data_IF_170754418019
#
_entry.id   IF_170754418019
#
_cell.length_a   1.000
_cell.length_b   1.000
_cell.length_c   1.000
_cell.angle_alpha   90.00
_cell.angle_beta   90.00
_cell.angle_gamma   90.00
#
_symmetry.space_group_name_H-M   'P 1'
#
loop_
_entity.id
_entity.type
_entity.pdbx_description
1 polymer ?
#
# COMPACT_ATOMS: atom_id res chain seq x y z
N UNK A 1 40.12 -18.77 -2.36
CA UNK A 1 38.76 -18.25 -3.05
C UNK A 1 37.47 -18.51 -2.22
N UNK A 2 37.37 -19.52 -1.80
CA UNK A 2 35.84 -19.81 -1.21
C UNK A 2 35.88 -19.57 0.33
N UNK A 3 37.41 -18.81 1.29
CA UNK A 3 37.09 -18.36 2.59
C UNK A 3 37.13 -16.69 1.67
N UNK A 4 37.53 -16.22 1.01
CA UNK A 4 36.86 -14.60 0.45
C UNK A 4 35.63 -14.83 0.14
N UNK A 5 35.41 -15.61 -0.29
CA UNK A 5 33.40 -15.88 -0.67
C UNK A 5 32.69 -15.75 0.94
N UNK A 6 33.20 -16.85 1.43
CA UNK A 6 32.82 -16.92 2.84
C UNK A 6 32.50 -15.74 3.28
N UNK A 7 33.46 -14.79 3.62
CA UNK A 7 33.72 -13.53 3.57
C UNK A 7 32.73 -12.20 3.26
N UNK A 8 32.90 -11.92 2.38
CA UNK A 8 31.85 -11.31 1.34
C UNK A 8 30.66 -11.65 2.08
N UNK A 9 30.10 -12.88 2.01
CA UNK A 9 28.96 -13.33 2.45
C UNK A 9 28.80 -13.02 3.84
N UNK A 10 28.88 -13.67 4.47
CA UNK A 10 29.26 -12.81 6.34
C UNK A 10 28.86 -11.36 6.54
N UNK A 11 30.02 -10.89 5.71
CA UNK A 11 29.64 -8.98 5.69
C UNK A 11 28.54 -8.79 5.74
N UNK A 12 28.09 -9.21 4.27
CA UNK A 12 26.70 -9.14 3.21
C UNK A 12 25.59 -9.01 4.22
N UNK A 13 25.52 -10.26 5.19
CA UNK A 13 24.88 -10.91 6.37
C UNK A 13 25.14 -9.94 7.15
N UNK A 14 25.64 -9.54 8.00
CA UNK A 14 25.61 -9.06 9.04
C UNK A 14 25.39 -7.35 8.33
N UNK A 15 25.79 -6.77 7.26
CA UNK A 15 24.97 -5.50 7.35
C UNK A 15 23.46 -5.27 6.79
N UNK A 16 23.07 -6.49 6.48
CA UNK A 16 21.41 -6.90 5.96
C UNK A 16 20.46 -6.72 7.56
N UNK A 17 21.51 -7.40 8.33
CA UNK A 17 20.52 -7.63 9.57
C UNK A 17 20.83 -6.70 10.31
N UNK A 18 21.87 -5.38 10.92
CA UNK A 18 21.87 -3.88 11.06
C UNK A 18 20.70 -3.20 10.42
N UNK A 19 20.84 -3.34 9.21
CA UNK A 19 19.96 -2.23 8.12
C UNK A 19 18.22 -2.68 8.87
N UNK A 20 17.83 -3.71 8.99
CA UNK A 20 17.02 -4.47 9.66
C UNK A 20 16.52 -3.85 11.05
N UNK A 21 17.54 -4.05 11.75
CA UNK A 21 17.95 -3.31 13.39
C UNK A 21 17.34 -2.40 13.64
N UNK A 22 18.21 -0.95 12.89
CA UNK A 22 17.86 0.06 12.39
C UNK A 22 16.71 1.03 12.16
N UNK A 23 16.02 -0.09 11.01
CA UNK A 23 14.48 0.28 11.00
C UNK A 23 13.34 0.44 11.61
N UNK A 24 13.62 -1.07 12.85
CA UNK A 24 13.15 -1.44 13.79
C UNK A 24 13.05 -0.91 14.88
N UNK A 25 14.39 -0.07 15.41
CA UNK A 25 15.02 1.02 16.49
C UNK A 25 14.36 2.24 15.86
N UNK A 26 14.17 2.83 14.98
CA UNK A 26 13.75 3.94 13.88
C UNK A 26 12.01 4.07 14.42
N UNK A 27 11.28 2.86 13.38
CA UNK A 27 10.09 2.45 13.76
C UNK A 27 9.53 2.68 15.22
N UNK A 28 10.45 1.71 16.20
CA UNK A 28 9.83 2.31 17.61
C UNK A 28 10.05 3.23 18.09
N UNK A 29 11.20 4.08 18.38
CA UNK A 29 11.06 5.59 18.49
C UNK A 29 10.42 6.25 18.17
N UNK A 30 9.98 6.74 16.84
CA UNK A 30 9.23 7.08 16.46
C UNK A 30 7.69 6.91 16.54
N UNK A 31 7.14 5.35 17.14
CA UNK A 31 5.87 5.53 17.97
C UNK A 31 5.63 5.31 19.06
N UNK A 32 6.88 5.37 19.86
CA UNK A 32 6.83 5.07 21.44
C UNK A 32 7.22 6.42 22.33
N UNK A 33 6.78 6.43 23.01
CA UNK A 33 6.67 8.25 23.64
C UNK A 33 5.50 9.14 23.74
N UNK A 34 5.83 10.59 24.30
CA UNK A 34 4.91 11.24 25.13
C UNK A 34 4.10 11.33 23.92
N UNK A 35 2.61 10.86 24.04
CA UNK A 35 1.57 11.55 22.71
C UNK A 35 1.46 12.90 22.99
N UNK A 36 1.57 13.82 21.95
CA UNK A 36 1.36 15.30 21.86
C UNK A 36 0.06 15.64 20.85
N UNK A 37 -0.72 14.97 20.66
CA UNK A 37 -1.95 14.63 19.75
C UNK A 37 -2.22 16.23 19.46
N UNK A 38 -2.52 17.51 20.08
CA UNK A 38 -2.51 18.38 19.64
C UNK A 38 -1.32 19.28 18.82
N UNK A 39 0.05 18.78 18.96
CA UNK A 39 0.98 19.23 18.04
C UNK A 39 0.68 18.55 16.63
N UNK A 40 0.41 16.97 16.99
CA UNK A 40 0.53 16.47 15.74
C UNK A 40 -0.68 16.18 14.97
N UNK A 41 -1.85 16.49 15.51
CA UNK A 41 -3.19 16.66 14.82
C UNK A 41 -2.96 17.42 13.34
N UNK A 42 -2.23 18.80 13.54
CA UNK A 42 -2.70 19.46 12.22
C UNK A 42 -1.60 19.17 11.25
N UNK A 43 -0.09 19.01 11.85
CA UNK A 43 0.57 18.23 11.53
C UNK A 43 -0.18 16.22 10.16
N UNK A 44 -0.76 16.13 10.99
CA UNK A 44 -1.41 14.41 10.50
C UNK A 44 -2.63 14.82 9.18
N UNK A 45 -3.19 16.24 9.50
CA UNK A 45 -4.23 16.34 8.42
C UNK A 45 -3.42 17.09 7.08
N UNK A 46 -2.31 17.69 7.46
CA UNK A 46 -1.27 18.11 6.18
C UNK A 46 -0.67 16.71 5.92
N UNK A 47 -0.66 15.64 5.98
CA UNK A 47 0.12 14.59 5.71
C UNK A 47 -0.98 13.54 5.16
N UNK A 48 -1.92 13.76 5.35
CA UNK A 48 -3.49 13.11 4.80
C UNK A 48 -3.74 13.23 3.66
N UNK A 49 -3.35 14.65 3.45
CA UNK A 49 -3.63 15.47 2.66
C UNK A 49 -2.46 15.30 1.41
N UNK A 50 -1.31 15.39 1.59
CA UNK A 50 -0.10 14.85 0.72
C UNK A 50 -0.02 13.32 0.42
N UNK A 51 -0.70 12.46 0.97
CA UNK A 51 -0.49 11.40 1.30
C UNK A 51 -1.39 10.45 0.26
N UNK A 52 -2.80 11.12 0.67
CA UNK A 52 -4.44 10.51 0.96
C UNK A 52 -4.33 10.85 -0.83
N UNK A 53 -5.48 12.08 -0.50
CA UNK A 53 -5.64 12.99 -1.06
C UNK A 53 -5.43 13.20 -2.98
N UNK A 54 -4.23 13.37 -2.51
CA UNK A 54 -3.05 13.66 -3.97
C UNK A 54 -2.95 12.22 -4.81
N UNK A 55 -2.90 10.62 -4.07
CA UNK A 55 -2.82 9.81 -4.49
C UNK A 55 -4.79 9.33 -5.25
N UNK A 56 -5.29 9.98 -4.94
CA UNK A 56 -6.92 9.69 -5.34
C UNK A 56 -7.15 9.63 -6.98
N UNK A 57 -6.79 10.28 -7.69
CA UNK A 57 -6.42 10.15 -9.04
C UNK A 57 -6.09 8.79 -9.97
N UNK A 58 -4.56 8.47 -9.18
CA UNK A 58 -4.44 7.37 -9.70
C UNK A 58 -5.10 6.32 -9.22
N UNK A 59 -5.78 6.36 -8.13
CA UNK A 59 -6.79 5.16 -7.49
C UNK A 59 -7.64 5.17 -8.34
N UNK A 60 -8.63 6.14 -8.66
CA UNK A 60 -9.98 6.13 -9.24
C UNK A 60 -9.64 5.82 -10.95
N UNK A 61 -8.80 6.11 -11.34
CA UNK A 61 -8.95 5.79 -12.83
C UNK A 61 -8.29 4.47 -12.98
N UNK A 62 -6.96 3.87 -12.38
CA UNK A 62 -6.81 2.37 -12.25
C UNK A 62 -7.97 1.55 -11.91
N UNK A 63 -8.44 2.37 -11.03
CA UNK A 63 -9.70 0.95 -10.76
C UNK A 63 -11.00 0.77 -11.40
N UNK A 64 -11.37 2.09 -11.96
CA UNK A 64 -12.63 1.85 -13.26
C UNK A 64 -11.67 1.15 -14.41
N UNK A 65 -10.72 1.46 -14.81
CA UNK A 65 -10.34 0.24 -16.05
C UNK A 65 -10.12 -1.04 -15.78
N UNK A 66 -9.19 -1.40 -14.35
CA UNK A 66 -9.04 -2.80 -14.03
C UNK A 66 -10.65 -3.51 -13.56
N UNK A 67 -11.73 -2.86 -13.23
CA UNK A 67 -12.99 -3.54 -13.47
C UNK A 67 -13.43 -3.38 -14.73
N UNK A 68 -13.53 -2.60 -15.65
CA UNK A 68 -14.09 -2.88 -16.75
C UNK A 68 -13.18 -3.92 -17.47
N UNK A 69 -11.95 -3.87 -17.46
CA UNK A 69 -11.03 -5.09 -17.88
C UNK A 69 -11.08 -7.29 -17.02
N UNK A 70 -11.62 -7.07 -16.00
CA UNK A 70 -12.36 -7.71 -15.42
C UNK A 70 -13.92 -8.13 -15.55
N UNK A 71 -14.50 -7.17 -16.00
CA UNK A 71 -16.07 -7.31 -16.17
C UNK A 71 -16.13 -7.88 -18.16
N UNK A 72 -15.10 -7.19 -18.67
CA UNK A 72 -14.71 -8.11 -20.23
C UNK A 72 -14.46 -9.36 -20.20
N UNK A 73 -12.85 -9.81 -19.38
CA UNK A 73 -12.30 -10.94 -20.01
C UNK A 73 -13.20 -11.84 -18.67
N UNK A 74 -14.38 -11.27 -17.43
CA UNK A 74 -15.15 -12.46 -16.65
C UNK A 74 -16.29 -12.70 -17.27
N UNK A 75 -16.91 -11.55 -18.41
CA UNK A 75 -18.46 -12.16 -19.49
C UNK A 75 -17.49 -13.64 -20.51
N UNK A 76 -16.80 -12.74 -21.19
CA UNK A 76 -16.07 -13.90 -22.04
C UNK A 76 -15.76 -15.73 -21.35
N UNK A 77 -15.94 -15.95 -20.19
CA UNK A 77 -15.16 -17.02 -19.82
C UNK A 77 -16.70 -17.20 -18.97
N UNK A 78 -17.53 -16.53 -18.51
CA UNK A 78 -19.08 -17.10 -17.98
C UNK A 78 -19.76 -17.49 -19.19
N UNK A 79 -19.60 -16.50 -20.22
CA UNK A 79 -20.89 -17.27 -21.53
C UNK A 79 -20.45 -18.67 -21.82
N UNK A 80 -19.08 -18.99 -21.86
CA UNK A 80 -19.22 -20.57 -22.37
C UNK A 80 -19.69 -21.72 -21.51
N UNK A 81 -20.20 -21.06 -20.19
CA UNK A 81 -20.55 -21.99 -19.16
C UNK A 81 -22.37 -21.65 -18.81
N UNK A 82 -22.79 -20.74 -19.75
CA UNK A 82 -24.22 -19.67 -19.52
C UNK A 82 -24.23 -19.07 -18.20
N UNK A 83 -23.11 -19.12 -17.76
CA UNK A 83 -22.91 -18.29 -16.46
C UNK A 83 -22.78 -16.58 -15.81
N UNK A 84 -23.27 -16.23 -17.12
CA UNK A 84 -23.51 -14.45 -17.05
C UNK A 84 -23.74 -14.18 -16.24
N UNK A 85 -25.10 -14.41 -15.65
CA UNK A 85 -25.43 -13.66 -14.22
C UNK A 85 -24.51 -13.52 -13.42
N UNK A 86 -23.66 -14.15 -13.22
CA UNK A 86 -23.00 -14.75 -12.21
C UNK A 86 -21.65 -13.57 -12.01
N UNK A 87 -21.72 -13.34 -13.31
CA UNK A 87 -20.61 -12.06 -13.81
C UNK A 87 -20.30 -10.65 -12.25
N UNK A 88 -21.17 -10.86 -11.72
CA UNK A 88 -21.15 -9.57 -10.48
C UNK A 88 -20.39 -10.26 -9.28
N UNK A 89 -20.48 -11.73 -8.74
CA UNK A 89 -20.28 -12.65 -7.83
C UNK A 89 -18.53 -12.25 -8.59
N UNK A 90 -18.12 -13.09 -9.74
CA UNK A 90 -16.49 -12.68 -10.08
C UNK A 90 -16.03 -11.68 -9.81
N UNK A 91 -16.25 -10.79 -10.01
CA UNK A 91 -15.93 -9.39 -9.90
C UNK A 91 -16.12 -8.85 -8.97
N UNK A 92 -16.39 -8.77 -7.73
CA UNK A 92 -16.33 -8.24 -7.01
C UNK A 92 -15.65 -9.29 -5.85
N UNK A 93 -15.47 -10.80 -5.66
CA UNK A 93 -14.81 -11.53 -5.02
C UNK A 93 -13.19 -11.31 -5.91
N UNK A 94 -13.38 -11.05 -6.73
CA UNK A 94 -11.93 -11.01 -7.34
C UNK A 94 -11.13 -9.29 -6.78
N UNK A 95 -11.92 -8.57 -6.82
CA UNK A 95 -11.52 -7.30 -6.25
C UNK A 95 -11.44 -7.55 -4.63
N UNK A 96 -11.81 -7.73 -4.04
CA UNK A 96 -11.98 -8.00 -2.70
C UNK A 96 -11.22 -9.06 -2.10
N UNK A 97 -10.77 -10.01 -2.89
CA UNK A 97 -9.99 -11.15 -2.14
C UNK A 97 -8.51 -10.72 -2.28
N UNK A 98 -7.85 -10.67 -3.98
CA UNK A 98 -6.39 -10.45 -4.71
C UNK A 98 -6.49 -9.14 -4.70
N UNK A 99 -7.22 -8.59 -5.88
CA UNK A 99 -6.64 -7.54 -6.33
C UNK A 99 -6.92 -6.05 -6.22
N UNK A 100 -7.91 -5.81 -5.14
CA UNK A 100 -8.30 -4.31 -4.34
C UNK A 100 -6.88 -4.36 -3.75
N UNK A 101 -6.98 -4.86 -2.44
CA UNK A 101 -5.47 -4.36 -1.65
C UNK A 101 -4.42 -4.30 -2.25
N UNK A 102 -4.03 -5.59 -3.07
CA UNK A 102 -2.97 -5.84 -3.69
C UNK A 102 -2.41 -4.77 -4.40
N UNK A 103 -3.50 -4.52 -5.52
CA UNK A 103 -3.19 -3.53 -6.52
C UNK A 103 -3.09 -1.64 -6.46
N UNK A 104 -3.99 -1.94 -4.94
CA UNK A 104 -3.66 -0.17 -4.59
C UNK A 104 -2.37 0.04 -4.19
N UNK A 105 -2.13 -1.07 -3.08
CA UNK A 105 -0.77 -1.22 -2.11
C UNK A 105 0.94 -0.88 -3.09
N UNK A 106 0.59 -1.52 -4.15
CA UNK A 106 1.84 -1.29 -5.03
C UNK A 106 1.58 0.04 -6.05
N UNK A 107 0.46 0.80 -6.13
CA UNK A 107 0.25 2.12 -6.79
C UNK A 107 0.57 2.66 -6.01
N UNK A 108 0.19 2.27 -4.82
CA UNK A 108 0.27 3.37 -3.48
C UNK A 108 2.00 3.68 -3.13
N UNK A 109 2.74 2.76 -3.08
CA UNK A 109 4.53 2.26 -3.25
C UNK A 109 4.92 3.48 -3.91
N UNK A 110 4.27 3.12 -5.24
CA UNK A 110 5.07 3.91 -6.04
C UNK A 110 4.65 5.18 -6.54
N UNK A 111 3.47 5.50 -6.13
CA UNK A 111 3.55 7.24 -6.12
C UNK A 111 3.23 7.91 -4.85
N UNK A 112 2.79 7.70 -3.21
CA UNK A 112 2.73 8.07 -2.03
C UNK A 112 4.32 7.81 -1.28
N UNK A 113 4.51 6.63 -1.67
CA UNK A 113 6.03 5.58 -0.75
C UNK A 113 6.91 6.42 -1.64
N UNK A 114 7.33 6.59 -3.08
CA UNK A 114 8.55 7.64 -3.70
C UNK A 114 8.95 9.21 -3.12
N UNK A 115 7.46 9.40 -3.07
CA UNK A 115 6.83 10.92 -2.78
C UNK A 115 7.63 11.11 -1.24
N UNK A 116 7.43 10.26 -0.26
CA UNK A 116 7.40 9.91 1.20
C UNK A 116 9.23 10.05 1.46
N UNK A 117 9.88 8.83 0.30
CA UNK A 117 11.36 8.73 0.31
C UNK A 117 11.44 10.34 -0.16
N UNK A 118 11.65 10.73 -1.14
CA UNK A 118 12.33 12.00 -1.33
C UNK A 118 12.10 13.17 -0.67
N UNK A 119 10.61 13.25 -0.34
CA UNK A 119 10.66 14.55 1.12
C UNK A 119 11.44 14.18 2.18
N UNK A 120 11.79 13.23 2.83
CA UNK A 120 12.46 12.81 3.94
C UNK A 120 14.27 13.03 3.86
N UNK A 121 15.08 12.39 2.37
CA UNK A 121 16.00 12.28 1.86
C UNK A 121 16.05 13.74 1.66
N UNK A 122 15.25 14.66 0.82
CA UNK A 122 15.86 15.97 0.86
C UNK A 122 16.18 16.77 1.91
N UNK A 123 14.82 16.63 3.10
CA UNK A 123 14.98 17.00 4.59
C UNK A 123 16.25 16.77 5.39
N UNK A 124 16.95 15.55 4.70
CA UNK A 124 18.14 15.09 5.35
C UNK A 124 19.36 15.97 4.11
N UNK A 125 19.42 15.95 3.42
CA UNK A 125 20.29 16.67 2.58
C UNK A 125 20.52 18.01 2.74
N UNK A 126 19.52 18.64 3.34
CA UNK A 126 19.28 20.23 3.65
C UNK A 126 19.41 20.29 5.07
N UNK A 127 20.12 19.23 5.68
CA UNK A 127 19.99 19.46 7.33
C UNK A 127 18.93 20.02 8.04
N UNK A 128 17.66 20.16 7.76
CA UNK A 128 17.03 20.57 8.37
C UNK A 128 16.45 19.36 9.42
N UNK A 129 16.60 17.90 9.13
CA UNK A 129 16.40 17.02 10.48
C UNK A 129 17.25 16.63 11.52
N UNK A 130 18.56 17.53 11.50
CA UNK A 130 20.02 17.91 12.10
C UNK A 130 19.49 19.45 12.72
N UNK A 131 19.15 20.28 12.00
CA UNK A 131 18.53 21.83 12.86
C UNK A 131 17.59 21.81 14.12
N UNK A 132 16.77 20.45 13.88
CA UNK A 132 15.52 20.06 14.36
C UNK A 132 16.23 19.34 15.89
N UNK A 133 17.05 18.86 15.72
CA UNK A 133 17.50 17.95 17.25
C UNK A 133 18.78 19.03 17.98
N UNK A 134 19.00 20.34 17.36
CA UNK A 134 19.98 21.08 17.76
C UNK A 134 18.99 22.11 18.60
N UNK A 135 17.80 22.04 18.01
CA UNK A 135 16.59 22.58 18.63
C UNK A 135 15.91 21.92 20.28
N UNK A 136 16.63 21.16 20.53
CA UNK A 136 15.93 20.11 21.52
C UNK A 136 14.47 19.33 20.78
N UNK A 137 14.14 19.70 19.73
CA UNK A 137 13.28 18.82 19.16
C UNK A 137 13.10 17.56 18.37
N UNK A 138 13.07 16.25 18.56
CA UNK A 138 13.27 15.12 18.05
C UNK A 138 12.49 15.08 17.07
N UNK A 139 13.15 14.88 15.65
CA UNK A 139 12.63 14.51 14.82
C UNK A 139 12.06 13.13 13.71
N UNK A 140 12.41 12.64 14.73
CA UNK A 140 11.47 11.43 14.65
C UNK A 140 9.77 10.98 14.89
N UNK A 141 9.59 12.04 16.38
CA UNK A 141 8.23 12.41 16.50
C UNK A 141 7.93 13.51 15.77
N UNK A 142 8.38 14.30 15.68
CA UNK A 142 7.74 15.50 14.64
C UNK A 142 7.80 15.30 13.70
N UNK A 143 8.35 14.44 12.51
CA UNK A 143 8.69 14.42 10.81
C UNK A 143 7.73 13.04 10.64
N UNK A 144 8.78 11.68 11.42
CA UNK A 144 8.28 10.56 10.80
C UNK A 144 6.80 10.15 10.75
N UNK A 145 6.84 10.13 12.32
CA UNK A 145 5.37 9.74 13.32
C UNK A 145 4.25 10.31 12.93
N UNK A 146 3.92 11.66 12.27
CA UNK A 146 2.50 12.11 11.38
C UNK A 146 2.22 11.19 10.04
N UNK A 147 3.93 10.80 9.59
CA UNK A 147 3.96 10.76 7.88
C UNK A 147 3.30 9.40 7.98
N UNK A 148 4.20 8.35 9.23
CA UNK A 148 3.60 7.10 9.42
C UNK A 148 1.62 6.84 9.26
N UNK A 149 1.03 7.62 10.47
CA UNK A 149 -0.06 7.08 10.91
C UNK A 149 -0.97 7.99 9.67
N UNK A 150 -0.51 9.14 8.58
CA UNK A 150 -0.74 9.07 7.83
C UNK A 150 -1.16 7.93 6.21
N UNK A 151 -0.13 7.37 6.16
CA UNK A 151 0.27 6.56 5.44
C UNK A 151 -1.13 4.86 5.87
N UNK A 152 -0.55 4.73 7.17
CA UNK A 152 -1.61 3.66 7.76
C UNK A 152 -3.21 4.09 7.68
N UNK A 153 -3.61 5.76 7.63
CA UNK A 153 -4.70 5.65 7.09
C UNK A 153 -5.21 5.79 5.94
N UNK A 154 -4.20 6.07 5.19
CA UNK A 154 -4.44 6.50 3.67
C UNK A 154 -4.95 5.29 2.72
N UNK A 155 -3.86 4.05 2.96
CA UNK A 155 -4.19 3.58 2.53
C UNK A 155 -5.60 2.33 2.52
N UNK A 156 -5.89 2.37 3.45
CA UNK A 156 -6.79 1.17 3.72
C UNK A 156 -8.10 2.28 2.96
N UNK A 157 -8.21 3.10 3.44
CA UNK A 157 -9.68 4.09 2.83
C UNK A 157 -9.81 4.66 1.29
N UNK A 158 -8.40 4.18 0.25
CA UNK A 158 -8.15 4.37 -1.04
C UNK A 158 -8.47 3.08 -1.28
N UNK A 159 -8.18 1.98 -0.68
CA UNK A 159 -8.69 0.51 -1.03
C UNK A 159 -9.83 0.34 -1.19
N UNK A 160 -10.73 0.81 -0.22
CA UNK A 160 -12.60 1.09 -0.60
C UNK A 160 -12.58 1.40 -1.07
N UNK A 161 -11.85 2.54 -1.91
CA UNK A 161 -12.20 3.73 -3.46
C UNK A 161 -11.98 2.25 -4.53
N UNK A 162 -10.63 2.71 -4.39
CA UNK A 162 -11.19 1.14 -5.31
C UNK A 162 -11.30 0.04 -5.53
N UNK A 163 -12.11 -0.41 -5.07
CA UNK A 163 -13.20 -1.94 -4.76
C UNK A 163 -14.20 -0.83 -5.28
N UNK A 164 -14.42 -0.09 -4.48
CA UNK A 164 -15.88 0.25 -5.28
C UNK A 164 -16.18 1.02 -6.03
N UNK A 165 -15.07 1.83 -7.05
CA UNK A 165 -14.86 2.24 -8.08
C UNK A 165 -14.89 1.05 -9.18
N UNK A 166 -13.95 -0.16 -8.93
CA UNK A 166 -13.98 -1.53 -9.79
C UNK A 166 -15.04 -1.91 -9.62
N UNK A 167 -15.96 -2.18 -8.55
CA UNK A 167 -17.13 -2.99 -8.96
C UNK A 167 -18.29 -1.89 -9.61
N UNK A 168 -18.01 -0.71 -9.74
CA UNK A 168 -18.89 -0.19 -11.06
C UNK A 168 -17.92 -0.09 -12.38
N UNK A 169 -17.29 -0.07 -12.25
CA UNK A 169 -16.53 -0.41 -13.67
C UNK A 169 -16.88 -1.72 -14.25
N UNK A 170 -16.96 -2.56 -13.67
CA UNK A 170 -17.33 -4.22 -13.68
C UNK A 170 -18.57 -4.06 -14.08
N UNK A 171 -19.79 -3.52 -13.56
CA UNK A 171 -21.07 -3.38 -13.54
C UNK A 171 -21.46 -2.24 -15.20
N UNK A 172 -20.89 -1.58 -15.41
CA UNK A 172 -20.77 -0.69 -16.58
C UNK A 172 -20.65 -1.47 -17.87
N UNK A 173 -19.72 -2.43 -18.07
CA UNK A 173 -19.44 -3.41 -18.74
C UNK A 173 -20.74 -4.43 -18.92
N UNK A 174 -20.51 -5.14 -17.69
CA UNK A 174 -21.51 -6.39 -17.26
C UNK A 174 -22.65 -5.94 -17.85
N UNK A 175 -23.64 -5.03 -17.59
CA UNK A 175 -25.36 -4.44 -17.60
C UNK A 175 -25.38 -3.42 -18.79
N UNK A 176 -24.55 -2.57 -19.17
CA UNK A 176 -24.66 -1.36 -19.84
C UNK A 176 -24.22 -2.08 -21.44
N UNK A 177 -22.79 -2.50 -21.36
CA UNK A 177 -22.50 -3.03 -23.00
C UNK A 177 -23.08 -4.35 -23.20
N UNK A 178 -22.91 -5.40 -22.42
CA UNK A 178 -23.26 -6.89 -22.63
C UNK A 178 -24.83 -7.16 -22.19
N UNK A 179 -25.73 -6.14 -21.43
CA UNK A 179 -27.33 -6.05 -21.92
C UNK A 179 -27.39 -7.20 -20.70
N UNK A 180 -26.69 -7.81 -19.62
CA UNK A 180 -26.92 -8.69 -18.38
C UNK A 180 -27.71 -7.47 -17.82
N UNK A 181 -29.10 -8.29 -17.20
CA UNK A 181 -30.13 -7.91 -16.50
C UNK A 181 -29.53 -7.19 -14.78
N UNK A 182 -29.89 -6.32 -14.44
CA UNK A 182 -29.15 -5.55 -13.57
C UNK A 182 -29.52 -6.37 -12.55
N UNK A 183 -31.08 -6.74 -11.86
CA UNK A 183 -31.23 -7.17 -11.03
C UNK A 183 -30.74 -8.78 -10.56
N UNK A 184 -30.22 -9.45 -11.65
CA UNK A 184 -29.73 -11.08 -11.27
C UNK A 184 -28.17 -10.32 -11.43
N UNK A 185 -27.53 -8.94 -11.66
CA UNK A 185 -26.13 -9.10 -11.03
C UNK A 185 -26.13 -8.69 -9.78
N UNK A 186 -26.56 -7.84 -9.08
CA UNK A 186 -26.68 -7.46 -8.26
C UNK A 186 -27.11 -8.11 -6.98
N UNK A 187 -28.21 -8.81 -7.19
CA UNK A 187 -28.38 -10.12 -6.35
C UNK A 187 -27.55 -11.29 -5.88
N UNK A 188 -26.71 -11.81 -7.17
CA UNK A 188 -25.44 -12.44 -7.15
C UNK A 188 -24.41 -12.25 -6.52
N UNK A 189 -24.13 -10.53 -6.59
CA UNK A 189 -22.86 -9.91 -5.86
C UNK A 189 -23.67 -10.07 -4.18
N UNK A 190 -24.99 -9.61 -4.12
CA UNK A 190 -25.20 -9.50 -2.64
C UNK A 190 -25.04 -10.99 -1.62
N UNK A 191 -25.23 -11.95 -2.65
CA UNK A 191 -25.48 -13.61 -2.11
C UNK A 191 -24.13 -14.03 -1.98
N UNK A 192 -23.21 -13.63 -3.01
CA UNK A 192 -21.86 -14.19 -2.50
C UNK A 192 -20.93 -13.08 -2.01
N UNK A 193 -20.63 -12.28 -1.55
CA UNK A 193 -20.05 -11.65 -0.58
C UNK A 193 -20.84 -11.52 0.48
N UNK A 194 -19.73 -11.60 1.41
CA UNK A 194 -19.74 -11.98 3.18
C UNK A 194 -18.92 -11.00 4.02
N UNK A 195 -19.96 -10.42 4.84
CA UNK A 195 -19.23 -9.58 5.46
C UNK A 195 -17.78 -9.74 6.12
N UNK A 196 -17.93 -10.60 7.24
CA UNK A 196 -16.71 -11.05 7.43
C UNK A 196 -15.53 -11.81 6.84
N UNK A 197 -16.21 -12.57 5.56
CA UNK A 197 -14.70 -13.29 5.03
C UNK A 197 -14.13 -12.62 3.66
N UNK A 198 -14.81 -11.75 3.24
CA UNK A 198 -14.44 -11.16 2.62
C UNK A 198 -14.33 -9.29 2.66
N UNK A 199 -15.32 -8.49 3.25
CA UNK A 199 -14.68 -7.07 3.83
C UNK A 199 -13.91 -6.75 5.14
N UNK A 200 -13.88 -7.73 5.51
CA UNK A 200 -12.86 -7.81 7.15
C UNK A 200 -11.72 -8.11 6.46
N UNK A 201 -11.75 -9.24 5.83
CA UNK A 201 -10.25 -9.54 5.14
C UNK A 201 -9.66 -9.45 3.97
N UNK A 202 -10.85 -8.03 3.38
CA UNK A 202 -9.75 -7.06 2.62
C UNK A 202 -9.21 -5.93 3.30
N UNK A 203 -10.03 -5.57 4.43
CA UNK A 203 -9.46 -4.09 5.62
C UNK A 203 -7.84 -4.52 5.64
N UNK A 204 -8.21 -5.87 6.78
CA UNK A 204 -7.01 -6.91 7.75
C UNK A 204 -5.31 -6.36 6.75
N UNK A 205 -6.30 -7.22 5.37
CA UNK A 205 -4.95 -7.15 4.45
C UNK A 205 -4.26 -5.65 4.15
N UNK A 206 -5.80 -5.00 3.31
CA UNK A 206 -4.81 -3.44 3.37
C UNK A 206 -4.05 -2.34 4.61
N UNK A 207 -4.76 -2.94 5.88
CA UNK A 207 -4.20 -2.32 7.07
C UNK A 207 -2.09 -2.90 7.31
N UNK A 208 -2.78 -4.59 7.09
CA UNK A 208 -0.89 -4.62 7.07
C UNK A 208 0.11 -4.05 5.83
N UNK A 209 -0.47 -4.13 4.45
CA UNK A 209 -0.02 -3.26 3.59
C UNK A 209 0.16 -2.09 3.66
N UNK A 210 -0.54 -1.40 4.62
CA UNK A 210 -0.26 -0.29 4.49
C UNK A 210 1.01 -0.30 5.85
N UNK A 211 1.13 -0.25 6.69
CA UNK A 211 1.95 -0.63 7.50
C UNK A 211 3.93 -0.84 6.97
N UNK A 212 3.69 -2.41 6.14
CA UNK A 212 4.59 -2.42 5.74
C UNK A 212 5.02 -1.60 4.22
N UNK A 213 4.29 -1.19 3.53
CA UNK A 213 5.02 -0.12 2.84
C UNK A 213 5.45 1.46 3.21
N UNK A 214 4.51 1.78 4.13
CA UNK A 214 4.77 3.41 4.36
C UNK A 214 6.19 3.08 5.68
N UNK A 215 6.49 1.51 6.35
CA UNK A 215 7.99 1.65 6.91
C UNK A 215 8.91 1.79 5.82
N UNK A 216 8.70 0.48 4.90
CA UNK A 216 10.08 0.96 4.13
C UNK A 216 10.43 2.15 3.58
N UNK A 217 9.17 2.99 3.01
CA UNK A 217 9.34 3.99 2.38
C UNK A 217 9.94 5.09 3.63
N UNK A 218 9.57 5.38 4.73
CA UNK A 218 10.55 6.26 5.67
C UNK A 218 11.54 6.31 5.86
N UNK A 219 12.07 4.37 6.06
CA UNK A 219 13.50 4.26 6.58
C UNK A 219 14.53 4.54 5.24
N UNK A 220 14.19 3.89 4.06
CA UNK A 220 14.48 4.60 3.04
C UNK A 220 15.12 6.01 2.94
N UNK A 221 14.01 6.93 3.10
CA UNK A 221 14.09 8.10 3.10
C UNK A 221 15.34 8.70 4.11
N UNK A 222 14.79 8.23 5.39
CA UNK A 222 15.76 8.47 6.74
C UNK A 222 16.90 7.79 6.36
N UNK A 223 17.31 6.46 6.02
CA UNK A 223 18.68 6.18 5.83
C UNK A 223 19.52 6.61 4.52
N UNK A 224 18.78 7.19 3.46
CA UNK A 224 19.48 7.59 2.56
C UNK A 224 20.66 8.35 2.64
N UNK A 225 21.36 8.07 1.60
CA UNK A 225 22.86 8.96 1.14
C UNK A 225 22.46 10.01 1.66
N UNK A 226 22.66 11.60 1.97
CA UNK A 226 22.29 12.75 1.80
C UNK A 226 23.35 13.38 0.66
N UNK A 227 22.72 12.78 -0.83
CA UNK A 227 23.35 13.12 -2.08
C UNK A 227 22.18 12.80 -3.35
N UNK A 228 22.35 14.32 -3.97
CA UNK A 228 20.93 14.19 -5.20
C UNK A 228 20.48 12.21 -5.64
N UNK A 229 21.88 12.25 -6.01
CA UNK A 229 22.55 10.95 -6.62
C UNK A 229 21.75 9.45 -5.57
N UNK A 230 21.89 9.57 -4.31
CA UNK A 230 21.69 8.94 -3.23
C UNK A 230 20.15 8.90 -3.04
N UNK A 231 19.79 9.89 -2.69
CA UNK A 231 18.34 9.89 -2.97
C UNK A 231 17.08 9.48 -4.07
N UNK A 232 17.77 9.54 -5.34
CA UNK A 232 16.74 8.97 -5.99
C UNK A 232 16.82 7.32 -5.89
N UNK A 233 18.31 7.05 -5.55
CA UNK A 233 18.47 5.57 -5.85
C UNK A 233 17.71 4.77 -4.53
N UNK A 234 17.27 5.66 -3.23
CA UNK A 234 16.62 5.41 -2.12
C UNK A 234 15.53 5.16 -2.80
N UNK A 235 14.64 6.26 -3.84
CA UNK A 235 13.53 5.99 -4.14
C UNK A 235 12.94 4.71 -4.87
N UNK A 236 14.14 4.50 -5.63
CA UNK A 236 13.78 3.57 -6.54
C UNK A 236 13.82 2.11 -5.71
N UNK A 237 14.89 2.02 -4.89
CA UNK A 237 14.95 0.73 -3.53
C UNK A 237 13.22 0.86 -3.06
N UNK A 238 12.97 2.03 -2.81
CA UNK A 238 11.54 1.72 -1.83
C UNK A 238 10.43 1.00 -2.49
N UNK A 239 10.56 1.41 -4.13
CA UNK A 239 9.15 0.63 -4.81
C UNK A 239 9.68 -0.76 -5.05
N UNK A 240 10.74 -1.40 -5.50
CA UNK A 240 11.18 -2.36 -5.35
C UNK A 240 10.96 -3.57 -3.90
N UNK A 241 11.15 -2.95 -3.03
CA UNK A 241 11.41 -3.38 -1.65
C UNK A 241 9.82 -3.52 -1.24
N UNK A 242 8.96 -2.36 -1.20
CA UNK A 242 7.77 -2.39 -1.15
C UNK A 242 7.11 -2.95 -1.75
N UNK A 243 7.30 -3.49 -3.18
CA UNK A 243 6.44 -4.14 -4.42
C UNK A 243 6.66 -5.81 -3.50
N UNK A 244 8.13 -6.14 -3.07
CA UNK A 244 8.11 -7.45 -3.12
C UNK A 244 7.70 -7.74 -1.62
N UNK A 245 7.82 -7.24 -0.50
CA UNK A 245 6.95 -6.73 0.86
C UNK A 245 5.64 -7.38 0.43
N UNK A 246 4.69 -6.34 -0.37
CA UNK A 246 3.29 -6.85 -0.37
C UNK A 246 2.95 -8.02 -1.31
N UNK A 247 3.94 -8.48 -2.49
CA UNK A 247 3.32 -9.66 -3.18
C UNK A 247 4.04 -10.67 -2.07
N UNK A 248 5.11 -10.82 -1.26
CA UNK A 248 5.04 -12.10 -0.53
C UNK A 248 4.20 -11.91 0.73
N UNK A 249 3.86 -10.67 1.10
CA UNK A 249 2.88 -10.57 2.25
C UNK A 249 1.14 -11.06 2.04
N UNK A 250 1.36 -10.80 0.91
CA UNK A 250 -0.08 -11.50 0.04
C UNK A 250 -0.24 -12.90 0.06
N UNK A 251 0.82 -13.49 -0.46
CA UNK A 251 1.12 -15.08 -0.19
C UNK A 251 0.54 -15.64 0.81
N UNK A 252 1.30 -15.41 2.28
CA UNK A 252 1.05 -15.77 3.63
C UNK A 252 0.03 -15.41 3.85
N UNK A 253 -0.94 -14.18 3.92
CA UNK A 253 -2.09 -13.54 4.06
C UNK A 253 -3.18 -14.52 3.41
N UNK A 254 -3.22 -14.56 2.44
CA UNK A 254 -3.92 -15.48 1.33
C UNK A 254 -4.03 -16.83 2.27
N UNK A 255 -3.15 -18.08 2.32
CA UNK A 255 -3.07 -18.64 2.87
C UNK A 255 -3.48 -18.91 4.01
N UNK A 256 -2.95 -17.96 5.03
CA UNK A 256 -3.60 -17.71 6.64
C UNK A 256 -4.99 -17.84 6.83
N UNK A 257 -5.60 -17.12 5.42
CA UNK A 257 -7.39 -16.59 5.22
C UNK A 257 -8.89 -17.14 4.95
N UNK A 258 -7.82 -17.48 3.73
CA UNK A 258 -8.51 -18.39 2.66
C UNK A 258 -7.62 -20.35 2.79
N UNK A 259 -6.50 -20.24 3.13
CA UNK A 259 -6.36 -21.66 3.49
C UNK A 259 -6.75 -22.55 4.61
N UNK A 260 -8.03 -23.55 4.41
CA UNK A 260 -8.64 -24.64 4.79
C UNK A 260 -7.87 -25.32 6.01
#
# INVERSE_FOLDING_TARGET
>A
MLLNALAALGHSGIKTVRTFGRAGLMLFNAIIGKPEFRKHAPLLVRQLYNVGVLSMLIIIVSGVFIGMVLGLQGYLVLTTYSAETSLGMLVALSLLRELGPVVAALLFAGRAGSALTAEIGLMRATEQLSSMEMMAVDPLRRVISPRFWAGVISLPLLTIIFVAVGIWGGSLVGVSWKGIDAGFFWSAMQNAVDWRMDLVNCLIKSVVFAITVTWIALFNGYDAIPTSAGISRATTRTVVHASLAVLGLDFVLTALMFGN
#
